data_IF_843306391237
#
_entry.id   IF_843306391237
#
_cell.length_a   1.000
_cell.length_b   1.000
_cell.length_c   1.000
_cell.angle_alpha   90.00
_cell.angle_beta   90.00
_cell.angle_gamma   90.00
#
_symmetry.space_group_name_H-M   'P 1'
#
loop_
_entity.id
_entity.type
_entity.pdbx_description
1 polymer ?
#
# COMPACT_ATOMS: atom_id res chain seq x y z
N UNK A 1 -32.75 10.21 11.84
CA UNK A 1 -31.65 10.20 12.55
C UNK A 1 -30.41 9.94 11.69
N UNK A 2 -29.88 10.04 10.59
CA UNK A 2 -28.86 9.72 10.03
C UNK A 2 -27.35 9.48 11.36
N UNK A 3 -27.19 8.62 10.95
CA UNK A 3 -25.57 8.64 12.28
C UNK A 3 -24.31 7.73 11.88
N UNK A 4 -24.78 7.13 10.72
CA UNK A 4 -24.18 6.23 10.27
C UNK A 4 -22.80 7.16 8.76
N UNK A 5 -23.03 7.85 8.92
CA UNK A 5 -21.75 8.74 7.72
C UNK A 5 -20.32 9.33 8.09
N UNK A 6 -20.30 9.23 9.19
CA UNK A 6 -19.37 9.80 9.89
C UNK A 6 -17.96 9.29 10.11
N UNK A 7 -18.03 7.93 10.35
CA UNK A 7 -17.24 6.66 10.90
C UNK A 7 -17.05 6.06 9.60
N UNK A 8 -17.76 5.97 8.46
CA UNK A 8 -17.22 5.33 7.29
C UNK A 8 -16.21 6.25 6.27
N UNK A 9 -16.60 7.76 6.26
CA UNK A 9 -15.47 8.39 5.75
C UNK A 9 -14.48 8.61 6.42
N UNK A 10 -14.31 7.92 7.16
CA UNK A 10 -12.35 7.91 7.60
C UNK A 10 -11.72 6.61 7.53
N UNK A 11 -12.46 5.85 7.28
CA UNK A 11 -11.38 4.49 6.23
C UNK A 11 -11.92 4.73 5.35
N UNK A 12 -12.62 6.02 4.25
CA UNK A 12 -12.13 5.92 2.59
C UNK A 12 -11.09 7.04 2.52
N UNK A 13 -10.59 8.06 3.73
CA UNK A 13 -9.30 9.24 3.70
C UNK A 13 -7.93 8.04 2.97
N UNK A 14 -7.11 8.61 2.27
CA UNK A 14 -6.35 8.44 1.90
C UNK A 14 -5.28 8.34 3.03
N UNK A 15 -4.55 6.96 3.05
CA UNK A 15 -3.57 6.75 3.91
C UNK A 15 -2.18 6.37 3.47
N UNK A 16 -1.33 7.21 4.24
CA UNK A 16 -0.03 6.93 3.88
C UNK A 16 0.57 6.74 4.98
N UNK A 17 1.58 5.01 4.64
CA UNK A 17 2.60 4.77 5.71
C UNK A 17 4.20 4.33 5.00
N UNK A 18 4.69 4.53 6.38
CA UNK A 18 6.29 4.28 5.92
C UNK A 18 6.66 2.62 6.09
N UNK A 19 7.20 2.27 5.20
CA UNK A 19 7.69 0.99 5.70
C UNK A 19 8.77 0.78 6.82
N UNK A 20 8.81 0.30 7.52
CA UNK A 20 9.67 0.13 8.89
C UNK A 20 10.50 -1.30 8.78
N UNK A 21 9.88 -2.30 7.92
CA UNK A 21 10.45 -3.73 8.09
C UNK A 21 10.37 -4.29 6.15
N UNK A 22 11.64 -4.64 5.83
CA UNK A 22 11.17 -5.52 4.48
C UNK A 22 12.14 -6.47 4.27
N UNK A 23 11.32 -7.59 4.40
CA UNK A 23 11.56 -9.17 4.04
C UNK A 23 11.24 -9.47 2.16
N UNK A 24 12.77 -9.60 1.41
CA UNK A 24 12.87 -9.22 -0.03
C UNK A 24 12.51 -10.64 -0.41
N UNK A 25 13.26 -11.87 0.36
CA UNK A 25 13.15 -13.55 -0.22
C UNK A 25 11.30 -13.24 -0.20
N UNK A 26 10.78 -13.16 1.07
CA UNK A 26 9.46 -13.54 1.69
C UNK A 26 8.65 -12.49 0.43
N UNK A 27 8.86 -11.53 0.03
CA UNK A 27 8.54 -10.18 -0.21
C UNK A 27 7.18 -9.85 0.49
N UNK A 28 7.24 -9.79 1.69
CA UNK A 28 6.65 -9.05 3.12
C UNK A 28 7.35 -7.57 3.00
N UNK A 29 6.55 -7.07 3.68
CA UNK A 29 6.52 -5.28 4.17
C UNK A 29 6.11 -5.30 5.64
N UNK A 30 6.29 -4.46 6.86
CA UNK A 30 5.70 -4.47 7.70
C UNK A 30 5.68 -2.98 7.91
N UNK A 31 4.79 -2.71 8.80
CA UNK A 31 4.12 -1.07 9.94
C UNK A 31 3.37 -0.87 10.24
N UNK A 32 2.80 -0.04 11.35
CA UNK A 32 1.82 0.64 11.94
C UNK A 32 0.42 0.09 11.31
N UNK A 33 -0.42 -0.31 11.52
CA UNK A 33 -1.38 -0.97 11.00
C UNK A 33 -2.35 -0.11 10.89
N UNK A 34 -2.37 1.06 11.59
CA UNK A 34 -3.47 1.83 12.07
C UNK A 34 -4.71 1.27 11.74
N UNK A 35 -5.49 1.77 10.91
CA UNK A 35 -7.37 1.18 10.53
C UNK A 35 -7.12 0.11 9.23
N UNK A 36 -6.17 -0.29 9.27
CA UNK A 36 -6.04 -1.15 7.33
C UNK A 36 -6.75 -2.77 7.66
N UNK A 37 -7.37 -3.30 7.11
CA UNK A 37 -7.69 -4.32 7.34
C UNK A 37 -7.09 -5.43 6.13
N UNK A 38 -7.61 -6.33 6.54
CA UNK A 38 -6.69 -7.66 5.53
C UNK A 38 -7.48 -7.74 4.23
N UNK A 39 -6.80 -8.14 3.25
CA UNK A 39 -7.46 -7.99 1.82
C UNK A 39 -7.11 -5.92 1.31
N UNK A 40 -6.44 -5.49 2.77
CA UNK A 40 -6.51 -3.98 1.75
C UNK A 40 -5.21 -3.81 0.75
N UNK A 41 -5.68 -3.44 -0.47
CA UNK A 41 -5.24 -2.98 -1.92
C UNK A 41 -4.09 -1.24 -1.56
N UNK A 42 -3.20 -1.62 -1.80
CA UNK A 42 -2.11 0.06 -1.59
C UNK A 42 -1.48 -0.57 -2.64
N UNK A 43 0.12 0.29 -2.89
CA UNK A 43 1.21 0.29 -3.62
C UNK A 43 2.06 1.28 -2.94
N UNK A 44 3.12 0.94 -3.49
CA UNK A 44 4.79 1.35 -2.93
C UNK A 44 5.10 2.48 -3.42
N UNK A 45 5.77 3.50 -3.16
CA UNK A 45 5.70 4.70 -3.51
C UNK A 45 7.11 4.94 -2.97
N UNK A 46 8.21 4.75 -4.12
CA UNK A 46 9.51 5.42 -3.95
C UNK A 46 10.18 7.03 -3.70
N UNK A 47 10.37 7.45 -3.02
CA UNK A 47 10.91 8.82 -4.04
C UNK A 47 12.34 9.00 -3.94
N UNK A 48 12.72 9.29 -5.29
CA UNK A 48 14.26 9.60 -5.16
C UNK A 48 14.32 11.07 -5.50
N UNK A 49 15.52 11.53 -5.85
CA UNK A 49 16.12 13.02 -5.87
C UNK A 49 15.40 14.20 -6.45
N UNK A 50 14.78 13.59 -7.68
CA UNK A 50 13.90 14.33 -8.54
C UNK A 50 12.52 14.10 -8.87
N UNK A 51 11.70 12.27 -8.49
CA UNK A 51 10.91 12.46 -9.23
C UNK A 51 10.73 11.20 -7.89
N UNK A 52 8.98 11.04 -8.00
CA UNK A 52 8.21 9.61 -7.18
C UNK A 52 7.87 8.31 -8.10
N UNK A 53 8.51 7.23 -8.04
CA UNK A 53 7.61 5.97 -8.70
C UNK A 53 6.95 5.30 -8.03
N UNK A 54 6.07 4.48 -8.54
CA UNK A 54 4.99 3.75 -7.84
C UNK A 54 5.17 2.60 -8.44
N UNK A 55 6.32 1.32 -7.75
CA UNK A 55 7.11 -0.01 -7.88
C UNK A 55 6.35 -1.51 -7.44
N UNK A 56 5.42 -1.32 -6.81
CA UNK A 56 5.00 -2.76 -6.42
C UNK A 56 3.55 -2.16 -5.91
N UNK A 57 2.48 -3.72 -5.98
CA UNK A 57 0.98 -4.12 -5.42
C UNK A 57 1.66 -4.25 -4.22
N UNK A 58 1.05 -3.77 -3.36
CA UNK A 58 0.53 -4.36 -1.68
C UNK A 58 -0.69 -4.81 -1.59
N UNK A 59 -0.89 -6.06 -0.82
CA UNK A 59 -1.66 -6.61 -0.26
C UNK A 59 -1.67 -6.95 1.44
N UNK A 60 -2.51 -6.28 2.40
CA UNK A 60 -2.63 -6.61 3.88
C UNK A 60 -2.77 -8.18 3.71
N UNK A 61 -2.09 -9.17 4.33
CA UNK A 61 -2.08 -10.39 5.07
C UNK A 61 -2.30 -10.80 6.34
N UNK A 62 -1.95 -9.99 6.96
CA UNK A 62 -2.04 -10.16 8.67
C UNK A 62 -2.04 -8.48 9.19
N UNK A 63 -3.23 -8.37 10.17
CA UNK A 63 -2.68 -7.65 11.18
C UNK A 63 -2.93 -8.24 12.64
N UNK A 64 -1.87 -7.47 13.80
CA UNK A 64 -1.38 -8.30 14.47
C UNK A 64 -0.74 -7.98 15.74
N UNK A 65 -1.61 -7.24 16.78
CA UNK A 65 -0.91 -5.91 17.93
C UNK A 65 -0.61 -4.59 17.28
N UNK A 66 -1.33 -4.70 16.68
CA UNK A 66 -1.20 -3.00 15.56
C UNK A 66 0.09 -2.79 15.18
N UNK A 67 0.43 -4.13 14.27
CA UNK A 67 1.26 -3.81 12.75
C UNK A 67 0.99 -4.65 11.81
N UNK A 68 0.83 -4.07 10.97
CA UNK A 68 0.19 -4.55 9.32
C UNK A 68 1.16 -5.54 8.52
N UNK A 69 1.45 -6.34 8.29
CA UNK A 69 2.03 -7.06 7.51
C UNK A 69 1.43 -7.45 5.99
N UNK A 70 2.35 -6.88 5.29
CA UNK A 70 1.69 -7.33 3.74
C UNK A 70 2.50 -7.85 2.83
N UNK A 71 2.06 -8.32 1.88
CA UNK A 71 2.65 -8.82 0.69
C UNK A 71 2.92 -7.93 -0.73
N UNK A 72 3.59 -7.92 -1.30
CA UNK A 72 4.20 -7.01 -1.79
C UNK A 72 4.51 -7.78 -3.08
N UNK A 73 4.71 -7.36 -4.44
CA UNK A 73 4.76 -7.61 -5.84
C UNK A 73 5.11 -6.76 -6.90
N UNK A 74 5.87 -6.67 -7.81
CA UNK A 74 5.83 -6.21 -9.09
C UNK A 74 4.57 -6.34 -9.68
N UNK A 75 3.95 -4.76 -10.10
CA UNK A 75 2.85 -4.97 -10.94
C UNK A 75 2.54 -5.64 -12.32
N UNK A 76 2.30 -6.22 -12.59
CA UNK A 76 1.77 -7.34 -13.94
C UNK A 76 1.73 -6.70 -15.36
N UNK A 77 0.86 -5.72 -15.18
CA UNK A 77 1.24 -4.46 -15.95
C UNK A 77 2.76 -4.05 -16.53
N UNK A 78 3.50 -3.91 -15.92
CA UNK A 78 4.82 -3.53 -15.77
C UNK A 78 5.66 -4.89 -16.90
N UNK A 79 5.53 -5.84 -16.40
CA UNK A 79 5.98 -6.75 -17.30
C UNK A 79 5.31 -7.10 -19.24
N UNK A 80 6.33 -5.49 -19.61
CA UNK A 80 5.92 -5.14 -20.87
C UNK A 80 7.29 -6.23 -21.61
N UNK A 81 7.19 -6.99 -22.45
CA UNK A 81 8.29 -7.66 -23.15
C UNK A 81 9.04 -6.88 -24.08
N UNK A 82 8.91 -5.67 -24.40
CA UNK A 82 9.44 -4.65 -24.71
C UNK A 82 9.86 -3.31 -24.03
N UNK A 83 9.97 -3.37 -22.68
CA UNK A 83 10.57 -2.53 -21.78
C UNK A 83 11.12 -2.82 -20.67
N UNK A 84 12.18 -2.33 -20.37
CA UNK A 84 13.40 -2.68 -19.18
C UNK A 84 12.17 -3.10 -18.29
N UNK A 85 12.41 -4.50 -17.56
CA UNK A 85 11.96 -4.92 -16.13
C UNK A 85 12.23 -3.84 -14.90
N UNK A 86 11.33 -2.98 -14.47
CA UNK A 86 11.76 -2.26 -13.34
C UNK A 86 12.89 -3.24 -12.08
N UNK A 87 14.11 -2.71 -11.91
CA UNK A 87 14.69 -3.05 -11.14
C UNK A 87 14.46 -2.82 -9.54
N UNK A 88 13.68 -1.65 -9.39
CA UNK A 88 13.26 -0.62 -7.98
C UNK A 88 12.83 -1.74 -6.93
N UNK A 89 12.56 -2.29 -5.68
CA UNK A 89 12.26 -3.43 -4.96
C UNK A 89 11.30 -1.96 -3.91
N UNK A 90 10.71 -2.50 -3.33
CA UNK A 90 10.29 -2.00 -1.78
C UNK A 90 11.45 -2.02 -0.84
N UNK A 91 11.97 -0.86 -0.32
CA UNK A 91 12.92 -0.87 0.90
C UNK A 91 12.59 -0.41 2.47
N UNK A 92 13.41 0.03 3.26
CA UNK A 92 12.48 0.36 4.37
C UNK A 92 12.63 1.83 4.58
N UNK A 93 11.97 2.83 4.66
CA UNK A 93 11.16 4.58 4.95
C UNK A 93 10.82 4.63 3.27
N UNK A 94 10.59 3.36 2.02
CA UNK A 94 9.67 4.27 1.44
C UNK A 94 8.24 4.38 1.80
N UNK A 95 6.68 5.01 0.83
CA UNK A 95 5.93 4.79 1.67
C UNK A 95 5.09 3.84 1.02
N UNK A 96 3.61 3.29 1.83
CA UNK A 96 2.39 2.97 1.04
C UNK A 96 1.40 3.84 1.12
N UNK A 97 0.99 3.71 -0.23
CA UNK A 97 -0.44 4.51 -0.21
C UNK A 97 -1.91 3.73 -0.13
N UNK A 98 -2.20 3.89 0.30
CA UNK A 98 -3.71 2.85 0.61
C UNK A 98 -4.94 4.49 0.41
N UNK A 99 -6.07 3.51 -0.43
CA UNK A 99 -7.33 4.32 -0.42
C UNK A 99 -7.03 5.66 -1.10
N UNK A 100 -5.55 6.14 -2.26
CA UNK A 100 -5.07 6.80 -2.95
C UNK A 100 -5.85 7.01 -4.05
N UNK A 101 -7.18 6.08 -4.56
CA UNK A 101 -7.95 6.09 -5.65
C UNK A 101 -9.21 6.42 -5.37
N UNK A 102 -9.63 5.75 -3.85
CA UNK A 102 -11.11 5.80 -3.19
C UNK A 102 -11.96 7.35 -3.51
N UNK A 103 -12.37 7.77 -5.11
CA UNK A 103 -13.23 8.68 -5.02
C UNK A 103 -14.63 8.57 -4.35
N UNK A 104 -14.40 8.79 -3.67
CA UNK A 104 -15.98 8.93 -1.81
C UNK A 104 -16.92 8.73 -2.47
N UNK A 105 -17.22 7.25 -3.14
CA UNK A 105 -18.00 6.60 -4.12
C UNK A 105 -17.84 5.40 -4.05
N UNK A 106 -17.36 4.61 -3.68
CA UNK A 106 -17.55 3.32 -3.02
C UNK A 106 -18.16 3.02 -2.00
N UNK A 107 -19.05 3.15 -1.96
CA UNK A 107 -20.50 2.47 -1.02
C UNK A 107 -20.06 0.91 -1.42
N UNK A 108 -19.68 0.78 0.08
CA UNK A 108 -20.20 -0.78 0.28
C UNK A 108 -21.61 -0.91 1.28
#
# INVERSE_FOLDING_TARGET
>A
MSFISLQSASWQEPLRVSIEFVDLPKKIIRFPAHDLQVGEFGFVVTKLSDYEIVNSEVVIIAVENGVATAKFRAFESMKQSHLPTPRMVARKGDLVYFRQFNNRAFLI
#
